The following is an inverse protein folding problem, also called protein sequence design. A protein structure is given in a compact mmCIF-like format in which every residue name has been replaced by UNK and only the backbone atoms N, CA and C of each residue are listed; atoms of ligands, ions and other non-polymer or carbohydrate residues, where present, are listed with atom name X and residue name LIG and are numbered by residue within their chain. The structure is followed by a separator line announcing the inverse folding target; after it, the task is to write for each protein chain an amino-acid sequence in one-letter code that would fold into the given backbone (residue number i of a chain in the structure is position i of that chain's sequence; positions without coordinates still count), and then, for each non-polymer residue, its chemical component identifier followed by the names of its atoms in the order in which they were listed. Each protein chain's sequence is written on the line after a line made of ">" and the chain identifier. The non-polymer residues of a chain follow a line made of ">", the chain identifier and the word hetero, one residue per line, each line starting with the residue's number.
data_IF_946885286920
#
_entry.id   IF_946885286920
#
_cell.length_a   1.000
_cell.length_b   1.000
_cell.length_c   1.000
_cell.angle_alpha   90.00
_cell.angle_beta   90.00
_cell.angle_gamma   90.00
#
_symmetry.space_group_name_H-M   'P 1'
#
loop_
_entity.id
_entity.type
_entity.pdbx_description
1 polymer ?
#
# COMPACT_ATOMS: atom_id res chain seq x y z
N UNK A 1 -15.06 -4.46 8.24
CA UNK A 1 -14.80 -3.11 8.06
C UNK A 1 -16.07 -2.31 7.03
N UNK A 2 -16.24 -1.47 7.68
CA UNK A 2 -17.15 -0.72 6.38
C UNK A 2 -16.83 0.48 5.83
N UNK A 3 -17.28 0.50 4.72
CA UNK A 3 -16.10 1.40 3.82
C UNK A 3 -17.63 2.72 3.05
N UNK A 4 -17.22 3.78 3.00
CA UNK A 4 -18.17 4.72 2.57
C UNK A 4 -17.43 5.43 1.06
N UNK A 5 -17.73 5.99 0.46
CA UNK A 5 -17.48 6.77 -0.73
C UNK A 5 -17.94 8.38 -0.64
N UNK A 6 -17.09 9.29 -0.48
CA UNK A 6 -18.01 11.02 -0.57
C UNK A 6 -17.97 11.05 -1.97
N UNK A 7 -18.70 11.41 -3.13
CA UNK A 7 -18.66 11.92 -3.52
C UNK A 7 -18.24 13.47 -4.04
N UNK A 8 -17.50 13.97 -5.15
CA UNK A 8 -17.88 15.34 -5.26
C UNK A 8 -18.16 15.61 -6.88
N UNK A 9 -18.58 16.53 -7.50
CA UNK A 9 -18.67 16.69 -8.81
C UNK A 9 -16.87 16.85 -9.64
N UNK A 10 -16.45 17.91 -8.62
CA UNK A 10 -15.03 17.77 -9.75
C UNK A 10 -14.01 17.65 -8.97
N UNK A 11 -12.80 17.43 -9.35
CA UNK A 11 -11.32 16.84 -8.67
C UNK A 11 -10.96 18.21 -7.38
N UNK A 12 -10.87 19.50 -7.91
CA UNK A 12 -10.75 20.52 -7.03
C UNK A 12 -11.58 20.42 -5.40
N UNK A 13 -12.42 19.49 -5.59
CA UNK A 13 -13.18 19.84 -4.02
C UNK A 13 -13.32 18.98 -3.10
N UNK A 14 -11.94 17.66 -3.92
CA UNK A 14 -11.57 16.29 -2.96
C UNK A 14 -11.06 16.56 -1.81
N UNK A 15 -9.92 17.27 -1.76
CA UNK A 15 -9.51 17.68 -0.37
C UNK A 15 -10.13 18.38 0.67
N UNK A 16 -11.11 19.44 0.49
CA UNK A 16 -11.92 20.26 1.21
C UNK A 16 -12.93 19.38 1.51
N UNK A 17 -13.23 18.59 0.55
CA UNK A 17 -14.23 17.29 1.04
C UNK A 17 -13.93 16.71 2.07
N UNK A 18 -12.77 15.97 1.83
CA UNK A 18 -12.31 15.42 2.82
C UNK A 18 -11.88 15.96 4.07
N UNK A 19 -11.41 17.55 4.49
CA UNK A 19 -11.08 17.73 5.64
C UNK A 19 -12.74 18.25 5.93
N UNK A 20 -13.78 18.97 5.81
CA UNK A 20 -14.95 18.61 6.25
C UNK A 20 -16.13 17.65 6.56
N UNK A 21 -15.20 16.28 6.15
CA UNK A 21 -16.06 14.96 6.67
C UNK A 21 -14.98 14.86 8.18
N UNK A 22 -13.83 14.91 8.04
CA UNK A 22 -13.16 14.84 8.97
C UNK A 22 -13.54 15.99 10.22
N UNK A 23 -13.91 16.85 10.21
CA UNK A 23 -13.89 17.83 10.96
C UNK A 23 -15.36 17.49 11.68
N UNK A 24 -16.46 17.17 10.57
CA UNK A 24 -18.00 16.61 11.19
C UNK A 24 -18.07 15.14 11.52
N UNK A 25 -17.09 14.44 11.14
CA UNK A 25 -16.90 12.85 12.13
C UNK A 25 -15.76 13.01 13.47
N UNK A 26 -15.04 14.15 13.48
CA UNK A 26 -13.94 14.68 14.44
C UNK A 26 -14.84 14.87 16.11
N UNK A 27 -15.86 16.16 15.51
CA UNK A 27 -17.18 16.67 16.37
C UNK A 27 -17.97 15.72 16.63
N UNK A 28 -18.01 14.47 16.09
CA UNK A 28 -19.23 13.36 16.68
C UNK A 28 -18.29 11.91 17.27
N UNK A 29 -16.74 12.09 18.17
CA UNK A 29 -16.19 11.19 18.40
C UNK A 29 -15.66 10.11 18.03
N UNK A 30 -15.04 10.54 16.53
CA UNK A 30 -14.57 9.36 15.88
C UNK A 30 -12.58 10.27 15.72
N UNK A 31 -12.02 9.69 15.71
CA UNK A 31 -11.01 9.90 15.70
C UNK A 31 -9.98 9.51 14.13
N UNK A 32 -9.11 10.35 13.58
CA UNK A 32 -8.13 9.96 12.60
C UNK A 32 -7.55 8.63 13.09
N UNK A 33 -7.06 7.52 11.93
CA UNK A 33 -6.40 6.54 12.47
C UNK A 33 -5.15 6.50 11.15
N UNK A 34 -5.36 6.62 9.89
CA UNK A 34 -4.46 7.25 9.04
C UNK A 34 -5.21 7.78 8.01
N UNK A 35 -4.13 8.18 7.01
CA UNK A 35 -4.61 8.89 5.70
C UNK A 35 -3.73 8.25 4.74
N UNK A 36 -4.41 8.20 3.29
CA UNK A 36 -3.56 8.33 2.30
C UNK A 36 -4.00 8.61 0.72
N UNK A 37 -3.13 9.25 -0.15
CA UNK A 37 -3.80 9.22 -1.38
C UNK A 37 -2.57 8.70 -2.43
N UNK A 38 -2.98 8.13 -3.93
CA UNK A 38 -2.34 8.27 -4.56
C UNK A 38 -2.76 8.54 -5.87
N UNK A 39 -2.57 10.01 -5.61
CA UNK A 39 -2.58 10.88 -6.95
C UNK A 39 -0.69 11.36 -7.28
N UNK A 40 -0.07 10.17 -7.91
CA UNK A 40 0.93 10.38 -8.38
C UNK A 40 1.15 9.73 -9.95
N UNK A 41 1.56 10.52 -10.79
CA UNK A 41 2.26 10.21 -12.36
C UNK A 41 2.46 8.71 -12.41
N UNK A 42 1.66 7.82 -13.38
CA UNK A 42 1.84 6.17 -13.62
C UNK A 42 1.06 5.49 -12.52
N UNK A 43 0.23 6.23 -11.66
CA UNK A 43 -0.63 5.38 -10.59
C UNK A 43 -1.66 4.98 -11.63
N UNK A 44 -1.81 3.56 -11.50
CA UNK A 44 -3.10 2.87 -11.69
C UNK A 44 -4.39 2.88 -11.51
N UNK A 45 -4.53 3.73 -10.15
CA UNK A 45 -5.56 4.06 -9.47
C UNK A 45 -5.26 5.76 -8.70
N UNK A 46 -6.22 6.42 -8.48
CA UNK A 46 -6.05 8.01 -8.28
C UNK A 46 -7.44 7.95 -6.97
N UNK A 47 -6.46 8.38 -5.56
CA UNK A 47 -7.85 8.32 -5.07
C UNK A 47 -6.93 8.67 -3.71
N UNK A 48 -8.07 9.65 -2.42
CA UNK A 48 -7.72 9.98 -1.30
C UNK A 48 -8.50 9.34 -0.42
N UNK A 49 -7.90 8.60 0.18
CA UNK A 49 -8.64 7.29 1.58
C UNK A 49 -8.17 8.06 2.91
N UNK A 50 -9.12 8.23 3.79
CA UNK A 50 -8.75 8.31 5.36
C UNK A 50 -9.56 6.63 6.20
N UNK A 51 -8.99 6.57 7.49
CA UNK A 51 -9.96 5.65 8.46
C UNK A 51 -10.22 6.62 9.90
N UNK A 52 -11.21 6.08 10.12
CA UNK A 52 -11.30 7.04 11.07
C UNK A 52 -12.24 5.56 12.01
N UNK A 53 -11.66 5.94 13.46
CA UNK A 53 -11.49 4.88 14.85
C UNK A 53 -12.85 5.64 15.61
N UNK A 54 -13.87 4.71 16.50
CA UNK A 54 -15.21 5.31 17.14
C UNK A 54 -15.85 4.22 17.31
N UNK A 55 -16.64 4.48 18.16
CA UNK A 55 -17.51 3.40 18.85
C UNK A 55 -17.32 2.31 18.52
N UNK A 56 -16.41 1.84 18.89
CA UNK A 56 -15.90 -0.22 18.92
C UNK A 56 -15.11 -0.25 17.62
N UNK A 57 -16.01 0.85 16.61
CA UNK A 57 -15.03 0.39 15.01
C UNK A 57 -13.95 1.24 14.31
N UNK A 58 -13.86 0.44 12.85
CA UNK A 58 -12.81 1.26 12.04
C UNK A 58 -13.54 1.42 10.90
N UNK A 59 -13.82 2.58 10.01
CA UNK A 59 -13.96 2.75 8.98
C UNK A 59 -13.09 3.47 7.77
N UNK A 60 -13.74 2.95 6.58
CA UNK A 60 -12.48 3.52 5.46
C UNK A 60 -13.74 4.86 4.91
N UNK A 61 -12.87 5.77 5.05
CA UNK A 61 -13.73 6.93 3.77
C UNK A 61 -13.05 7.03 2.50
N UNK A 62 -13.16 7.24 1.88
CA UNK A 62 -12.97 6.98 -0.22
C UNK A 62 -13.34 8.58 -0.32
N UNK A 63 -12.94 9.80 -0.65
CA UNK A 63 -13.31 10.81 -1.26
C UNK A 63 -12.72 10.82 -3.20
N UNK A 64 -14.06 11.04 -3.82
CA UNK A 64 -13.64 10.66 -5.28
C UNK A 64 -14.15 11.95 -6.06
N UNK A 65 -14.22 12.77 -6.80
CA UNK A 65 -14.80 13.12 -7.95
C UNK A 65 -15.55 12.09 -8.66
N UNK A 66 -16.42 12.67 -9.32
CA UNK A 66 -17.33 11.92 -10.85
C UNK A 66 -16.06 12.12 -11.86
N UNK A 67 -14.83 12.37 -12.16
CA UNK A 67 -13.78 11.81 -12.69
C UNK A 67 -13.29 10.55 -12.61
N UNK A 68 -13.02 10.74 -11.15
CA UNK A 68 -12.27 9.66 -10.22
C UNK A 68 -13.07 7.97 -10.07
N UNK A 69 -14.58 8.14 -10.04
CA UNK A 69 -15.07 7.39 -9.98
C UNK A 69 -15.30 7.09 -11.57
N UNK A 70 -15.71 7.45 -12.61
CA UNK A 70 -15.65 7.03 -14.17
C UNK A 70 -14.35 6.19 -14.17
N UNK A 71 -13.39 6.76 -14.28
CA UNK A 71 -11.93 6.20 -14.27
C UNK A 71 -12.42 4.92 -13.46
N UNK A 72 -12.48 4.81 -12.38
CA UNK A 72 -12.50 3.56 -11.09
C UNK A 72 -13.64 2.46 -11.97
N UNK A 73 -14.55 2.86 -12.48
CA UNK A 73 -15.34 1.83 -13.04
C UNK A 73 -14.93 1.16 -14.47
N UNK A 74 -14.24 2.57 -15.77
CA UNK A 74 -13.72 1.62 -16.51
C UNK A 74 -12.44 0.77 -16.17
N UNK A 75 -11.34 0.96 -15.38
CA UNK A 75 -10.94 0.20 -15.09
C UNK A 75 -11.28 -1.40 -14.06
N UNK A 76 -12.40 -1.70 -13.60
CA UNK A 76 -12.42 -2.88 -12.74
C UNK A 76 -11.89 -3.77 -13.38
N UNK A 77 -12.56 -4.00 -14.89
CA UNK A 77 -12.14 -5.36 -15.60
C UNK A 77 -10.44 -5.16 -15.71
N UNK A 78 -10.02 -4.54 -15.98
CA UNK A 78 -8.49 -4.69 -16.44
C UNK A 78 -7.96 -4.78 -15.33
N UNK A 79 -7.97 -4.10 -14.07
CA UNK A 79 -7.59 -4.31 -12.29
C UNK A 79 -8.02 -5.93 -12.03
N UNK A 80 -9.18 -5.91 -12.21
CA UNK A 80 -9.07 -8.05 -11.63
C UNK A 80 -8.54 -8.46 -12.48
N UNK A 81 -8.60 -8.53 -13.99
CA UNK A 81 -7.19 -9.51 -14.84
C UNK A 81 -5.79 -8.94 -13.95
N UNK A 82 -5.24 -7.61 -13.75
CA UNK A 82 -4.29 -7.23 -12.87
C UNK A 82 -4.01 -8.59 -11.45
N UNK A 83 -5.09 -8.38 -10.98
CA UNK A 83 -5.26 -9.33 -9.46
C UNK A 83 -5.49 -9.91 -9.81
N UNK A 84 -5.79 -11.14 -10.81
CA UNK A 84 -6.16 -12.73 -10.64
C UNK A 84 -4.47 -13.61 -11.17
N UNK A 85 -3.83 -14.19 -10.06
CA UNK A 85 -2.96 -14.88 -9.78
C UNK A 85 -2.62 -16.27 -10.83
N UNK A 86 -4.33 -16.60 -11.63
CA UNK A 86 -4.22 -17.35 -12.34
C UNK A 86 -3.97 -17.09 -14.10
N UNK A 87 -3.71 -15.78 -14.44
CA UNK A 87 -3.51 -14.70 -15.45
C UNK A 87 -1.77 -14.73 -15.47
N UNK A 88 -1.54 -14.83 -16.96
CA UNK A 88 -0.31 -14.51 -17.20
C UNK A 88 0.90 -14.00 -17.02
N UNK A 89 2.30 -13.42 -16.43
CA UNK A 89 2.81 -11.94 -16.23
C UNK A 89 2.28 -11.07 -17.25
N UNK A 90 2.72 -11.34 -18.74
CA UNK A 90 2.09 -10.76 -19.75
C UNK A 90 0.44 -10.05 -19.45
N UNK A 91 -0.50 -10.85 -19.27
CA UNK A 91 -1.57 -10.15 -19.39
C UNK A 91 -1.66 -9.11 -18.26
N UNK A 92 -1.02 -9.60 -17.21
CA UNK A 92 -1.38 -8.79 -16.07
C UNK A 92 0.12 -7.56 -16.06
N UNK A 93 0.62 -7.61 -16.83
CA UNK A 93 1.32 -6.84 -17.55
C UNK A 93 0.44 -5.23 -17.71
N UNK A 94 0.04 -6.33 -19.26
CA UNK A 94 -0.92 -5.16 -20.41
C UNK A 94 -2.48 -4.49 -19.82
N UNK A 95 -2.82 -5.45 -18.81
CA UNK A 95 -4.14 -4.71 -18.01
C UNK A 95 -3.72 -3.70 -17.09
N UNK A 96 -2.26 -4.03 -16.38
CA UNK A 96 -1.90 -2.61 -15.46
C UNK A 96 -1.35 -1.56 -16.56
N UNK A 97 -0.82 -1.71 -17.56
CA UNK A 97 -0.91 -0.35 -18.14
C UNK A 97 -2.26 0.22 -18.55
N UNK A 98 -3.46 -0.18 -18.89
CA UNK A 98 -4.42 0.24 -19.28
C UNK A 98 -5.14 0.89 -17.93
N UNK A 99 -4.64 -0.01 -16.83
CA UNK A 99 -5.37 0.98 -16.03
C UNK A 99 -4.94 1.99 -15.65
N UNK A 100 -3.80 2.10 -16.04
CA UNK A 100 -2.42 3.47 -16.13
C UNK A 100 -2.46 4.32 -17.27
N UNK A 101 -2.91 4.21 -18.13
CA UNK A 101 -3.43 4.95 -19.38
C UNK A 101 -4.94 5.34 -19.21
N UNK A 102 -5.50 4.59 -18.22
CA UNK A 102 -7.32 5.58 -17.99
C UNK A 102 -6.93 6.31 -16.93
N UNK A 103 -5.91 6.44 -15.75
CA UNK A 103 -5.41 7.16 -15.08
C UNK A 103 -4.40 8.17 -15.00
N UNK A 104 -4.10 8.12 -15.74
CA UNK A 104 -2.91 9.00 -16.38
C UNK A 104 -3.65 10.93 -16.78
N UNK A 105 -4.51 10.59 -17.14
CA UNK A 105 -4.94 11.77 -17.95
C UNK A 105 -5.78 12.63 -17.07
N UNK A 106 -6.13 12.03 -15.51
CA UNK A 106 -6.83 12.50 -14.81
C UNK A 106 -6.69 13.45 -13.79
N UNK A 107 -7.65 14.60 -13.83
CA UNK A 107 -7.17 16.17 -13.16
C UNK A 107 -6.69 15.86 -11.75
N UNK A 108 -5.47 16.04 -11.09
CA UNK A 108 -5.09 16.39 -10.14
C UNK A 108 -5.51 17.47 -8.92
N UNK A 109 -6.49 17.34 -8.06
CA UNK A 109 -7.27 17.85 -7.31
C UNK A 109 -6.02 19.01 -6.81
N UNK A 110 -6.78 20.37 -6.92
CA UNK A 110 -6.24 21.14 -5.93
C UNK A 110 -5.95 20.72 -4.04
N UNK A 111 -4.57 21.01 -4.36
CA UNK A 111 -4.03 21.14 -3.02
C UNK A 111 -3.71 19.72 -2.89
N UNK A 112 -3.70 18.45 -3.62
CA UNK A 112 -3.79 17.33 -2.68
C UNK A 112 -2.06 16.95 -2.86
N UNK A 113 -1.44 17.77 -3.39
CA UNK A 113 0.63 17.67 -3.36
C UNK A 113 0.80 17.98 -2.27
N UNK A 114 0.46 19.17 -2.02
CA UNK A 114 0.82 20.15 -0.52
C UNK A 114 0.04 19.51 0.94
N UNK A 115 -0.88 18.18 0.79
CA UNK A 115 -1.77 17.72 1.71
C UNK A 115 -0.94 16.56 2.34
N UNK A 116 0.22 17.41 3.47
CA UNK A 116 0.75 16.64 4.57
C UNK A 116 0.29 15.82 5.74
N UNK A 117 -1.04 16.64 5.98
CA UNK A 117 -1.93 16.30 7.20
C UNK A 117 -3.30 16.43 7.23
N UNK A 118 -4.06 15.42 7.63
CA UNK A 118 -5.34 15.23 7.48
C UNK A 118 -6.19 15.29 9.22
N UNK A 119 -6.75 16.16 9.76
CA UNK A 119 -7.28 15.86 10.99
C UNK A 119 -5.75 15.37 12.09
N UNK A 120 -4.93 16.10 11.89
CA UNK A 120 -3.68 15.40 12.93
C UNK A 120 -2.74 14.06 12.56
N UNK A 121 -3.27 13.47 11.39
CA UNK A 121 -2.10 12.59 10.85
C UNK A 121 -1.94 12.92 9.75
N UNK A 122 -0.68 11.99 9.25
CA UNK A 122 0.18 12.22 8.35
C UNK A 122 -0.63 11.54 7.21
N UNK A 123 -0.34 12.26 5.94
CA UNK A 123 -0.99 11.64 4.61
C UNK A 123 0.24 10.72 3.86
N UNK A 124 -0.04 9.83 3.52
CA UNK A 124 0.90 9.18 2.87
C UNK A 124 0.31 8.97 1.19
N UNK A 125 1.52 9.33 0.80
CA UNK A 125 1.41 9.25 -0.83
C UNK A 125 2.27 7.37 -1.18
N UNK A 126 0.61 7.27 -1.84
CA UNK A 126 0.60 5.65 -2.27
C UNK A 126 0.71 5.46 -3.88
N UNK A 127 1.77 4.54 -3.76
CA UNK A 127 2.33 4.61 -5.41
C UNK A 127 1.82 3.11 -5.87
N UNK A 128 0.41 2.90 -6.28
CA UNK A 128 0.27 1.83 -6.99
C UNK A 128 0.73 1.70 -8.24
N UNK A 129 0.93 1.30 -8.67
CA UNK A 129 1.97 0.51 -10.47
C UNK A 129 2.93 -0.28 -9.96
N UNK A 130 3.50 -0.49 -11.63
CA UNK A 130 4.56 -1.38 -11.46
C UNK A 130 5.57 -1.67 -10.36
N UNK A 131 5.37 -2.83 -9.66
CA UNK A 131 6.60 -3.75 -8.92
C UNK A 131 7.81 -3.40 -9.52
N UNK A 132 8.47 -2.94 -8.81
CA UNK A 132 10.28 -3.27 -9.21
C UNK A 132 10.37 -4.72 -10.01
N UNK A 133 10.73 -4.81 -10.89
CA UNK A 133 11.35 -6.24 -11.52
C UNK A 133 12.28 -6.43 -10.63
N UNK A 134 12.04 -7.77 -9.62
CA UNK A 134 13.52 -7.52 -9.08
C UNK A 134 14.56 -8.06 -10.00
N UNK A 135 15.91 -7.45 -10.14
CA UNK A 135 16.83 -7.49 -10.82
C UNK A 135 16.98 -8.84 -10.66
N UNK A 136 17.22 -9.77 -12.22
CA UNK A 136 18.03 -11.12 -11.46
C UNK A 136 18.99 -11.15 -10.85
N UNK A 137 19.14 -11.67 -10.01
CA UNK A 137 20.34 -12.20 -9.17
C UNK A 137 21.51 -12.83 -9.84
N UNK A 138 22.63 -11.94 -10.03
CA UNK A 138 23.53 -12.33 -10.78
C UNK A 138 24.26 -13.44 -10.65
N UNK A 139 23.72 -14.78 -11.65
CA UNK A 139 24.17 -15.58 -11.22
C UNK A 139 25.69 -15.83 -11.46
N UNK A 140 26.57 -14.81 -11.10
CA UNK A 140 28.02 -15.11 -10.59
C UNK A 140 28.40 -15.27 -9.62
N UNK A 141 29.01 -16.55 -9.40
CA UNK A 141 29.93 -16.46 -7.79
C UNK A 141 29.62 -18.26 -7.75
N UNK A 142 30.00 -19.36 -8.69
CA UNK A 142 30.44 -20.62 -8.62
C UNK A 142 31.42 -20.43 -9.57
N UNK A 143 32.74 -20.30 -8.95
CA UNK A 143 34.28 -20.25 -9.57
C UNK A 143 35.10 -20.12 -8.83
N UNK A 144 35.61 -21.21 -7.94
CA UNK A 144 37.20 -20.68 -7.19
C UNK A 144 37.26 -21.43 -5.75
N UNK A 145 37.27 -22.57 -5.65
CA UNK A 145 37.61 -22.98 -3.95
C UNK A 145 37.55 -24.45 -3.64
N UNK A 146 38.52 -25.07 -4.89
CA UNK A 146 39.21 -26.20 -4.56
C UNK A 146 40.77 -25.80 -4.21
N UNK A 147 41.29 -26.70 -3.25
CA UNK A 147 42.46 -26.72 -2.73
C UNK A 147 42.77 -26.16 -1.29
N UNK A 148 43.10 -26.22 -0.39
CA UNK A 148 43.93 -27.49 0.25
C UNK A 148 43.98 -27.45 1.93
N UNK A 149 44.38 -28.88 2.08
CA UNK A 149 44.97 -29.19 3.64
C UNK A 149 43.89 -29.20 4.88
N UNK A 150 43.76 -30.29 5.46
CA UNK A 150 44.16 -31.46 6.44
C UNK A 150 43.29 -31.03 7.64
N UNK A 151 43.31 -32.62 8.74
CA UNK A 151 42.09 -32.41 9.22
C UNK A 151 42.21 -32.59 11.11
N UNK A 152 41.20 -32.21 11.74
CA UNK A 152 41.80 -31.94 13.45
C UNK A 152 40.87 -32.86 13.86
N UNK A 153 41.24 -33.20 14.90
CA UNK A 153 41.07 -34.51 15.98
C UNK A 153 40.14 -34.00 16.75
N UNK A 154 39.48 -34.96 17.71
CA UNK A 154 38.07 -35.13 17.47
C UNK A 154 37.92 -34.62 19.46
N UNK A 155 37.26 -33.99 19.51
CA UNK A 155 36.91 -33.21 20.99
C UNK A 155 35.85 -33.62 21.65
N UNK A 156 36.08 -34.29 22.82
CA UNK A 156 35.43 -35.05 24.03
C UNK A 156 33.98 -34.09 24.04
N UNK A 157 32.61 -35.06 24.54
CA UNK A 157 31.92 -35.25 25.08
C UNK A 157 31.87 -34.75 26.28
N UNK A 158 31.52 -33.93 26.90
CA UNK A 158 31.23 -33.77 28.73
C UNK A 158 29.93 -33.57 28.73
N UNK A 159 29.28 -34.81 28.79
CA UNK A 159 27.69 -34.41 29.86
C UNK A 159 27.84 -33.89 30.90
N UNK A 160 27.32 -32.68 31.07
CA UNK A 160 26.74 -32.79 32.46
C UNK A 160 25.34 -32.30 32.98
N UNK A 161 24.30 -33.02 33.13
CA UNK A 161 23.20 -32.76 33.39
C UNK A 161 23.10 -32.67 34.97
N UNK A 162 22.60 -30.99 35.17
CA UNK A 162 22.75 -30.20 36.84
C UNK A 162 21.22 -29.87 36.89
N UNK A 163 20.34 -30.96 37.47
CA UNK A 163 19.43 -30.70 37.97
C UNK A 163 19.49 -30.55 39.53
N UNK A 164 18.68 -29.49 39.73
CA UNK A 164 18.05 -29.81 41.09
C UNK A 164 18.59 -28.60 42.35
N UNK A 165 18.45 -27.22 43.01
CA UNK A 165 18.46 -26.88 44.59
C UNK A 165 18.08 -25.45 44.15
N UNK A 166 16.35 -25.46 44.78
CA UNK A 166 15.85 -24.72 45.58
C UNK A 166 15.90 -23.34 45.75
N UNK A 167 14.81 -22.86 46.24
CA UNK A 167 15.44 -21.63 46.66
C UNK A 167 14.87 -21.02 48.52
N UNK A 168 14.61 -20.35 48.69
CA UNK A 168 14.05 -19.58 50.24
C UNK A 168 13.55 -20.67 51.31
#
# INVERSE_FOLDING_TARGET
>A
MLRYTVGVDHPDQVVRAARRVVDKMTARGWSMESAHHSYHPGSRYKGLHFFLRGHGQVIEIQVHSRQSIAVKETTTEPYEIFRDETRSRSEQNAAMDECIRHSEPMIQPAGIDTLKDLGGVPVELRRYGRRPEKSPRSVEGEASRKQDRRPQPPHRRRDNDGRDGIGR
#
